data_IF_047776178113
#
_entry.id   IF_047776178113
#
_cell.length_a   1.000
_cell.length_b   1.000
_cell.length_c   1.000
_cell.angle_alpha   90.00
_cell.angle_beta   90.00
_cell.angle_gamma   90.00
#
_symmetry.space_group_name_H-M   'P 1'
#
loop_
_entity.id
_entity.type
_entity.pdbx_description
1 polymer ?
#
# COMPACT_ATOMS: atom_id res chain seq x y z
N UNK A 1 -12.05 8.99 34.52
CA UNK A 1 -13.38 8.78 34.36
C UNK A 1 -13.16 7.23 33.59
N UNK A 2 -14.48 6.81 34.07
CA UNK A 2 -14.72 5.06 33.12
C UNK A 2 -14.44 5.06 31.65
N UNK A 3 -15.53 6.47 31.43
CA UNK A 3 -15.34 6.82 29.56
C UNK A 3 -14.31 7.04 29.02
N UNK A 4 -13.51 7.70 29.52
CA UNK A 4 -11.76 7.78 29.17
C UNK A 4 -11.39 6.93 28.60
N UNK A 5 -11.43 6.20 29.78
CA UNK A 5 -10.23 4.96 29.83
C UNK A 5 -10.81 3.89 28.80
N UNK A 6 -11.90 3.24 28.73
CA UNK A 6 -12.70 2.74 27.73
C UNK A 6 -12.14 3.63 26.21
N UNK A 7 -12.75 4.85 25.97
CA UNK A 7 -12.33 5.42 24.63
C UNK A 7 -10.86 5.52 24.14
N UNK A 8 -9.86 5.50 25.08
CA UNK A 8 -8.48 4.94 24.83
C UNK A 8 -7.56 3.80 24.76
N UNK A 9 -8.58 2.95 25.70
CA UNK A 9 -8.33 1.73 25.13
C UNK A 9 -8.84 1.39 23.82
N UNK A 10 -10.17 1.86 23.12
CA UNK A 10 -10.68 1.40 22.18
C UNK A 10 -10.00 2.18 20.89
N UNK A 11 -9.21 3.59 20.91
CA UNK A 11 -8.52 4.13 20.39
C UNK A 11 -7.52 3.08 20.19
N UNK A 12 -6.74 2.61 20.92
CA UNK A 12 -5.03 1.70 21.32
C UNK A 12 -5.40 0.70 20.58
N UNK A 13 -6.55 -0.07 20.39
CA UNK A 13 -6.92 -1.36 19.69
C UNK A 13 -7.09 -0.93 17.97
N UNK A 14 -8.08 0.31 17.67
CA UNK A 14 -7.80 1.13 16.10
C UNK A 14 -6.73 1.11 15.68
N UNK A 15 -5.43 1.69 16.70
CA UNK A 15 -4.32 2.14 16.00
C UNK A 15 -3.37 1.11 15.99
N UNK A 16 -3.73 -0.38 16.43
CA UNK A 16 -3.48 -1.45 16.49
C UNK A 16 -3.73 -2.17 14.89
N UNK A 17 -5.04 -2.34 15.02
CA UNK A 17 -5.78 -2.46 13.33
C UNK A 17 -4.92 -1.65 12.60
N UNK A 18 -5.21 -0.54 12.32
CA UNK A 18 -4.64 0.65 11.17
C UNK A 18 -3.16 -0.04 11.14
N UNK A 19 -2.44 -0.09 11.68
CA UNK A 19 -1.14 -0.24 11.75
C UNK A 19 -0.63 -1.59 11.21
N UNK A 20 -1.99 -2.89 11.26
CA UNK A 20 -1.51 -4.20 10.78
C UNK A 20 -2.18 -3.97 9.49
N UNK A 21 -2.87 -3.26 8.85
CA UNK A 21 -3.79 -3.39 7.84
C UNK A 21 -2.44 -2.77 6.85
N UNK A 22 -2.01 -1.75 7.84
CA UNK A 22 -0.82 -0.58 6.72
C UNK A 22 0.54 -2.00 6.28
N UNK A 23 0.67 -2.46 7.31
CA UNK A 23 1.63 -3.82 6.81
C UNK A 23 1.10 -5.00 5.81
N UNK A 24 -0.23 -4.81 5.90
CA UNK A 24 -0.79 -6.47 4.83
C UNK A 24 -0.68 -5.03 3.40
N UNK A 25 -0.87 -4.28 3.44
CA UNK A 25 -0.93 -3.00 2.28
C UNK A 25 0.64 -3.01 1.70
N UNK A 26 1.41 -2.74 2.78
CA UNK A 26 3.26 -3.13 2.18
C UNK A 26 3.32 -4.45 1.65
N UNK A 27 3.07 -5.33 2.35
CA UNK A 27 3.15 -6.76 0.95
C UNK A 27 2.40 -6.72 0.00
N UNK A 28 1.13 -6.12 -0.03
CA UNK A 28 0.70 -6.41 -1.35
C UNK A 28 0.93 -5.71 -2.00
N UNK A 29 1.59 -4.40 -2.26
CA UNK A 29 2.44 -3.63 -2.92
C UNK A 29 3.70 -4.47 -3.51
N UNK A 30 4.60 -5.05 -2.27
CA UNK A 30 5.68 -6.12 -2.72
C UNK A 30 4.91 -6.94 -3.68
N UNK A 31 3.83 -7.75 -3.52
CA UNK A 31 3.35 -8.82 -4.20
C UNK A 31 3.35 -8.06 -5.68
N UNK A 32 2.51 -6.85 -5.65
CA UNK A 32 2.31 -6.21 -7.22
C UNK A 32 3.07 -6.22 -7.91
N UNK A 33 4.71 -5.84 -7.19
CA UNK A 33 6.19 -5.19 -7.52
C UNK A 33 6.88 -6.79 -8.23
N UNK A 34 6.33 -7.77 -7.85
CA UNK A 34 6.80 -9.32 -8.02
C UNK A 34 6.23 -9.61 -9.38
N UNK A 35 5.24 -9.14 -9.20
CA UNK A 35 3.68 -9.82 -10.43
C UNK A 35 4.44 -8.84 -11.87
N UNK A 36 4.45 -7.17 -11.58
CA UNK A 36 5.06 -6.30 -12.85
C UNK A 36 6.10 -6.51 -12.94
N UNK A 37 6.83 -7.19 -12.49
CA UNK A 37 8.49 -8.01 -12.88
C UNK A 37 8.61 -9.45 -13.80
N UNK A 38 7.17 -9.92 -13.23
CA UNK A 38 7.36 -11.64 -13.88
C UNK A 38 6.79 -11.46 -14.91
N UNK A 39 5.42 -10.32 -15.04
CA UNK A 39 5.00 -10.06 -16.37
C UNK A 39 6.16 -9.18 -18.25
N UNK A 40 6.58 -8.27 -17.25
CA UNK A 40 8.14 -8.36 -17.90
C UNK A 40 8.71 -9.36 -18.98
N UNK A 41 8.55 -10.35 -17.75
CA UNK A 41 10.49 -11.40 -18.06
C UNK A 41 8.91 -11.61 -19.02
N UNK A 42 7.97 -12.24 -18.63
CA UNK A 42 7.06 -12.97 -19.66
C UNK A 42 6.66 -12.43 -21.30
N UNK A 43 6.71 -11.09 -21.42
CA UNK A 43 6.53 -10.05 -22.46
C UNK A 43 7.92 -10.18 -23.41
N UNK A 44 9.10 -10.75 -22.80
CA UNK A 44 10.20 -10.72 -23.29
C UNK A 44 10.27 -12.43 -24.40
N UNK A 45 9.32 -13.59 -23.12
CA UNK A 45 9.51 -14.86 -23.76
C UNK A 45 8.55 -14.90 -24.59
N UNK A 46 7.39 -14.26 -24.86
CA UNK A 46 6.16 -14.41 -25.78
C UNK A 46 6.91 -13.29 -27.28
N UNK A 47 7.64 -12.58 -26.79
CA UNK A 47 8.30 -11.52 -27.93
C UNK A 47 9.30 -12.66 -28.65
N UNK A 48 9.98 -13.63 -28.07
CA UNK A 48 11.22 -14.35 -28.68
C UNK A 48 10.38 -15.47 -28.89
N UNK A 49 9.46 -15.93 -28.71
CA UNK A 49 8.67 -16.75 -29.47
C UNK A 49 8.05 -16.56 -30.70
N UNK A 50 7.56 -15.28 -30.51
CA UNK A 50 7.10 -14.81 -32.09
C UNK A 50 7.97 -14.64 -32.69
N UNK A 51 9.27 -14.50 -32.89
CA UNK A 51 10.93 -14.23 -33.60
C UNK A 51 10.71 -15.68 -34.10
N UNK A 52 11.19 -16.39 -33.22
CA UNK A 52 11.40 -17.95 -33.52
C UNK A 52 9.91 -18.82 -34.52
N UNK A 53 8.79 -18.27 -34.32
CA UNK A 53 8.05 -18.94 -34.91
C UNK A 53 7.82 -18.21 -36.47
N UNK A 54 8.04 -16.78 -36.03
CA UNK A 54 8.62 -16.11 -38.11
C UNK A 54 9.82 -16.41 -38.70
N UNK A 55 10.84 -16.96 -37.63
CA UNK A 55 11.65 -18.17 -38.81
C UNK A 55 11.69 -19.19 -39.13
N UNK A 56 10.91 -19.65 -38.24
CA UNK A 56 10.23 -21.10 -38.51
C UNK A 56 9.28 -20.82 -40.49
N UNK A 57 8.41 -20.28 -40.23
CA UNK A 57 7.63 -19.71 -41.32
C UNK A 57 8.31 -19.64 -42.11
N UNK A 58 9.72 -18.99 -42.05
CA UNK A 58 10.24 -18.25 -43.27
C UNK A 58 11.00 -19.40 -43.94
N UNK A 59 11.32 -20.87 -43.07
CA UNK A 59 12.66 -21.53 -43.49
C UNK A 59 11.12 -22.52 -44.28
N UNK A 60 9.99 -22.47 -43.35
CA UNK A 60 8.61 -23.84 -44.13
C UNK A 60 8.55 -23.15 -45.93
N UNK A 61 8.33 -21.80 -45.88
CA UNK A 61 8.56 -21.25 -46.94
C UNK A 61 9.70 -21.90 -48.42
N UNK A 62 10.69 -21.40 -47.82
CA UNK A 62 12.15 -22.39 -48.65
C UNK A 62 11.68 -23.60 -48.66
N UNK A 63 11.19 -24.35 -47.80
CA UNK A 63 11.06 -25.64 -48.22
C UNK A 63 9.66 -26.16 -49.31
N UNK A 64 8.87 -25.35 -48.98
CA UNK A 64 7.78 -25.45 -50.05
C UNK A 64 8.17 -25.35 -51.26
N UNK A 65 8.74 -23.62 -51.68
CA UNK A 65 9.59 -23.28 -52.88
C UNK A 65 10.41 -24.61 -53.17
N UNK A 66 11.22 -25.29 -52.94
CA UNK A 66 12.36 -26.48 -52.81
C UNK A 66 11.78 -27.92 -52.94
N UNK A 67 10.14 -28.21 -52.73
CA UNK A 67 9.36 -29.10 -52.93
C UNK A 67 8.69 -29.02 -54.32
N UNK A 68 8.42 -27.62 -54.40
CA UNK A 68 7.63 -27.18 -55.59
C UNK A 68 8.60 -27.59 -57.39
N UNK A 69 10.09 -27.27 -57.16
CA UNK A 69 11.40 -27.01 -57.89
C UNK A 69 11.28 -28.78 -58.16
N UNK A 70 11.42 -29.01 -57.37
CA UNK A 70 11.44 -30.86 -57.07
C UNK A 70 10.61 -31.58 -58.21
N UNK A 71 9.50 -30.87 -57.52
CA UNK A 71 8.31 -31.41 -58.32
C UNK A 71 8.31 -31.25 -59.79
N UNK A 72 8.47 -30.32 -60.34
CA UNK A 72 8.61 -29.60 -61.87
C UNK A 72 9.73 -30.33 -62.55
N UNK A 73 10.93 -30.51 -61.46
CA UNK A 73 12.34 -31.05 -62.33
C UNK A 73 11.68 -32.52 -62.43
N UNK A 74 11.23 -33.09 -61.50
CA UNK A 74 10.52 -34.78 -61.66
C UNK A 74 9.30 -34.46 -62.87
N UNK A 75 9.13 -33.90 -63.01
CA UNK A 75 8.06 -33.66 -64.19
C UNK A 75 8.53 -33.36 -65.18
N UNK A 76 9.38 -32.57 -65.71
CA UNK A 76 10.51 -32.65 -67.17
C UNK A 76 11.40 -33.90 -67.16
N UNK A 77 12.03 -34.39 -65.85
CA UNK A 77 12.49 -35.88 -65.78
C UNK A 77 11.37 -37.06 -66.35
N UNK A 78 9.97 -37.29 -66.09
CA UNK A 78 9.02 -37.91 -66.66
C UNK A 78 8.70 -38.11 -68.18
N UNK A 79 9.30 -36.54 -68.25
CA UNK A 79 8.77 -35.94 -70.11
C UNK A 79 9.32 -36.45 -70.85
N UNK A 80 10.89 -36.46 -70.50
CA UNK A 80 12.09 -37.03 -71.35
C UNK A 80 12.22 -38.04 -71.48
N UNK A 81 11.85 -38.83 -70.24
CA UNK A 81 11.77 -40.31 -70.00
C UNK A 81 11.08 -41.12 -70.89
N UNK A 82 10.21 -40.47 -71.00
CA UNK A 82 8.83 -40.74 -72.22
C UNK A 82 9.08 -41.00 -73.51
N UNK A 83 9.99 -39.80 -73.59
CA UNK A 83 10.14 -39.36 -74.99
C UNK A 83 11.76 -40.24 -75.25
N UNK A 84 12.37 -40.91 -74.68
CA UNK A 84 13.64 -42.12 -75.03
C UNK A 84 12.96 -43.23 -75.36
N UNK A 85 11.51 -43.07 -75.01
CA UNK A 85 10.86 -44.67 -75.33
C UNK A 85 11.46 -45.70 -74.24
N UNK A 86 11.93 -47.06 -74.74
CA UNK A 86 12.33 -48.06 -74.01
C UNK A 86 13.23 -47.99 -73.10
N UNK A 87 14.56 -47.17 -73.46
CA UNK A 87 15.40 -46.80 -73.08
C UNK A 87 15.15 -45.70 -72.07
N UNK A 88 14.23 -45.27 -71.71
CA UNK A 88 13.70 -44.54 -70.52
C UNK A 88 12.93 -44.91 -69.41
N UNK A 89 12.55 -46.43 -69.48
CA UNK A 89 11.55 -46.85 -68.72
C UNK A 89 11.93 -46.91 -67.22
N UNK A 90 12.93 -47.21 -66.79
CA UNK A 90 13.67 -46.90 -65.48
C UNK A 90 13.50 -45.54 -65.17
N UNK A 91 14.18 -44.51 -65.89
CA UNK A 91 14.41 -43.01 -65.45
C UNK A 91 13.01 -42.62 -65.14
N UNK A 92 11.88 -42.94 -65.52
CA UNK A 92 10.14 -42.71 -65.47
C UNK A 92 9.92 -43.13 -64.41
N UNK A 93 9.98 -43.89 -63.85
CA UNK A 93 9.79 -44.87 -62.62
C UNK A 93 10.12 -44.10 -61.26
N UNK A 94 11.69 -43.27 -61.37
CA UNK A 94 12.18 -42.94 -60.52
C UNK A 94 11.82 -41.55 -60.42
N UNK A 95 11.72 -40.83 -61.56
CA UNK A 95 11.03 -39.46 -62.24
C UNK A 95 9.52 -39.67 -61.33
N UNK A 96 8.69 -40.26 -61.28
CA UNK A 96 7.18 -40.53 -60.77
C UNK A 96 7.57 -40.52 -59.23
N UNK A 97 8.76 -41.34 -58.73
CA UNK A 97 8.60 -41.39 -57.37
C UNK A 97 9.17 -40.09 -56.58
N UNK A 98 10.52 -39.47 -57.29
CA UNK A 98 11.06 -38.07 -56.77
C UNK A 98 9.27 -37.26 -56.90
N UNK A 99 8.57 -36.78 -57.99
CA UNK A 99 7.51 -36.21 -57.91
C UNK A 99 6.25 -36.72 -56.82
N UNK A 100 6.18 -37.89 -56.52
CA UNK A 100 5.31 -38.11 -55.72
C UNK A 100 5.65 -37.80 -54.44
N UNK A 101 7.25 -38.20 -53.69
CA UNK A 101 7.75 -37.39 -52.93
C UNK A 101 7.64 -36.01 -52.90
N UNK A 102 8.10 -34.65 -54.07
CA UNK A 102 8.13 -34.00 -53.72
C UNK A 102 6.75 -33.23 -53.39
N UNK A 103 5.73 -33.78 -54.06
CA UNK A 103 4.18 -33.61 -53.22
C UNK A 103 4.09 -34.45 -52.26
N UNK A 104 4.47 -35.32 -51.57
CA UNK A 104 4.22 -35.29 -50.20
C UNK A 104 4.86 -34.52 -49.33
N UNK A 105 6.14 -34.01 -49.80
CA UNK A 105 6.87 -32.90 -48.89
C UNK A 105 5.95 -31.63 -48.85
N UNK A 106 5.74 -31.08 -50.02
CA UNK A 106 4.29 -29.85 -50.31
C UNK A 106 3.27 -30.21 -49.36
N UNK A 107 2.77 -31.24 -48.88
CA UNK A 107 1.60 -30.78 -48.20
C UNK A 107 2.02 -31.13 -46.39
N UNK A 108 2.90 -31.67 -46.75
CA UNK A 108 3.65 -31.79 -45.24
C UNK A 108 4.05 -30.47 -44.74
N UNK A 109 4.43 -29.56 -46.07
CA UNK A 109 4.79 -28.24 -45.49
C UNK A 109 3.67 -26.61 -45.03
N UNK A 110 2.96 -27.23 -46.38
CA UNK A 110 1.30 -26.62 -45.77
C UNK A 110 0.74 -26.81 -44.53
N UNK A 111 0.56 -27.84 -44.48
CA UNK A 111 0.22 -28.43 -42.60
C UNK A 111 1.36 -27.96 -41.65
N UNK A 112 2.25 -28.22 -41.57
CA UNK A 112 3.28 -27.22 -40.53
C UNK A 112 2.99 -25.73 -40.72
N UNK A 113 3.05 -24.99 -42.38
CA UNK A 113 2.89 -23.62 -42.17
C UNK A 113 1.80 -23.76 -41.45
N UNK A 114 0.30 -24.03 -41.21
CA UNK A 114 -1.03 -23.66 -40.78
C UNK A 114 -0.80 -23.82 -39.52
N UNK A 115 0.12 -24.50 -38.90
CA UNK A 115 0.37 -24.80 -37.69
C UNK A 115 0.87 -23.51 -36.98
N UNK A 116 2.09 -23.18 -38.01
CA UNK A 116 2.43 -21.60 -37.36
C UNK A 116 1.99 -20.70 -37.37
N UNK A 117 1.17 -20.56 -38.42
CA UNK A 117 0.05 -19.64 -38.26
C UNK A 117 -0.69 -19.33 -37.45
N UNK A 118 -1.30 -20.47 -36.86
CA UNK A 118 -2.34 -20.51 -35.56
C UNK A 118 -1.38 -19.94 -34.24
N UNK A 119 -0.13 -20.94 -34.30
CA UNK A 119 0.86 -20.49 -32.99
C UNK A 119 0.95 -18.92 -33.25
N UNK A 120 1.36 -18.34 -34.33
CA UNK A 120 1.74 -16.42 -34.32
C UNK A 120 0.05 -15.97 -33.67
N UNK A 121 -0.86 -16.53 -34.29
CA UNK A 121 -2.03 -16.02 -33.54
C UNK A 121 -2.37 -16.19 -32.35
N UNK A 122 -2.31 -17.46 -31.57
CA UNK A 122 -1.65 -17.80 -30.44
C UNK A 122 -0.96 -16.81 -29.23
N UNK A 123 0.29 -16.28 -30.21
CA UNK A 123 1.45 -15.75 -29.18
C UNK A 123 1.13 -14.57 -29.38
N UNK A 124 -0.13 -13.64 -30.40
CA UNK A 124 -0.31 -11.90 -30.54
C UNK A 124 -1.87 -11.95 -29.48
N UNK A 125 -2.26 -12.89 -29.23
CA UNK A 125 -3.27 -13.10 -28.25
C UNK A 125 -2.52 -13.18 -26.82
N UNK A 126 -1.97 -13.69 -26.71
CA UNK A 126 -1.29 -13.81 -25.14
C UNK A 126 -0.19 -12.60 -25.06
N UNK A 127 0.21 -11.80 -25.86
CA UNK A 127 0.84 -10.39 -26.39
C UNK A 127 -0.22 -9.23 -25.84
N UNK A 128 -1.21 -9.40 -26.20
CA UNK A 128 -2.39 -8.51 -25.52
C UNK A 128 -2.80 -8.75 -24.19
N UNK A 129 -3.35 -9.79 -23.92
CA UNK A 129 -3.15 -10.62 -22.87
C UNK A 129 -2.59 -10.03 -21.57
N UNK A 130 -1.35 -10.44 -21.89
CA UNK A 130 -0.09 -9.49 -21.13
C UNK A 130 -0.16 -8.05 -20.88
N UNK A 131 -0.38 -7.71 -21.62
CA UNK A 131 -0.32 -6.05 -21.51
C UNK A 131 -1.38 -5.35 -20.60
N UNK A 132 -2.83 -6.11 -20.96
CA UNK A 132 -4.03 -5.78 -20.39
C UNK A 132 -3.67 -6.35 -18.71
N UNK A 133 -3.04 -7.22 -18.35
CA UNK A 133 -2.88 -7.68 -17.10
C UNK A 133 -1.52 -6.81 -16.39
N UNK A 134 -0.71 -6.34 -16.98
CA UNK A 134 -0.24 -5.40 -17.08
C UNK A 134 -0.21 -4.14 -16.50
N UNK A 135 -1.15 -3.53 -17.11
CA UNK A 135 -2.46 -2.44 -16.85
C UNK A 135 -2.86 -2.37 -16.06
N UNK A 136 -3.44 -3.50 -15.44
CA UNK A 136 -4.48 -4.17 -14.32
C UNK A 136 -3.50 -4.16 -13.13
N UNK A 137 -2.46 -4.52 -13.05
CA UNK A 137 -1.48 -4.61 -12.18
C UNK A 137 -0.63 -2.99 -11.66
N UNK A 138 -0.68 -2.68 -12.55
CA UNK A 138 -0.47 -0.83 -12.49
C UNK A 138 -1.62 -0.14 -11.64
N UNK A 139 -2.67 -0.57 -12.10
CA UNK A 139 -4.04 0.20 -11.54
C UNK A 139 -4.00 -0.43 -10.11
N UNK A 140 -4.01 -1.35 -9.78
CA UNK A 140 -4.17 -1.86 -8.28
C UNK A 140 -2.78 -1.61 -7.36
N UNK A 141 -1.97 -1.05 -8.50
CA UNK A 141 -0.68 -0.51 -7.34
C UNK A 141 -0.86 0.93 -7.00
N UNK A 142 -1.69 1.58 -7.78
CA UNK A 142 -1.95 2.76 -7.28
C UNK A 142 -3.27 3.09 -6.58
N UNK A 143 -3.89 1.64 -6.15
CA UNK A 143 -5.23 1.88 -5.17
C UNK A 143 -4.42 1.59 -3.69
N UNK A 144 -3.67 0.84 -4.09
CA UNK A 144 -2.89 0.32 -2.73
C UNK A 144 -1.84 0.95 -2.24
N UNK A 145 -1.25 1.95 -2.66
CA UNK A 145 -0.59 3.31 -2.42
C UNK A 145 -1.42 4.44 -1.55
N UNK A 146 -2.95 4.65 -2.63
CA UNK A 146 -3.82 5.49 -2.26
C UNK A 146 -4.11 4.90 -0.41
N UNK A 147 -4.72 3.70 -0.60
CA UNK A 147 -4.70 3.55 0.86
C UNK A 147 -4.12 3.12 1.80
N UNK A 148 -2.77 2.86 1.69
CA UNK A 148 -1.35 2.84 2.32
C UNK A 148 -1.58 4.32 2.96
N UNK A 149 -1.45 5.61 2.09
CA UNK A 149 -1.71 6.60 2.71
C UNK A 149 -3.03 7.67 3.74
N UNK A 150 -4.30 6.61 3.82
CA UNK A 150 -5.34 6.51 4.42
C UNK A 150 -4.83 5.96 5.72
N UNK A 151 -4.37 4.76 5.74
CA UNK A 151 -4.15 4.43 6.75
C UNK A 151 -3.00 5.00 7.57
N UNK A 152 -1.95 5.56 7.18
CA UNK A 152 -0.67 6.63 7.44
C UNK A 152 -1.50 7.84 8.57
N UNK A 153 -2.48 8.39 7.38
CA UNK A 153 -3.56 9.22 7.71
C UNK A 153 -4.04 8.65 9.44
N UNK A 154 -4.64 8.07 9.22
CA UNK A 154 -5.59 7.30 10.59
C UNK A 154 -4.76 6.75 11.44
N UNK A 155 -3.32 6.64 11.31
CA UNK A 155 -2.51 6.51 12.41
C UNK A 155 -2.07 7.41 13.18
N UNK A 156 -1.84 8.54 12.26
CA UNK A 156 -1.43 9.81 13.06
C UNK A 156 -2.69 10.36 13.55
N UNK A 157 -3.82 10.43 12.76
CA UNK A 157 -5.43 11.17 13.52
C UNK A 157 -5.51 9.92 15.32
N UNK A 158 -5.39 8.68 15.15
CA UNK A 158 -5.22 8.19 16.11
C UNK A 158 -4.50 7.99 17.49
N UNK A 159 -3.40 8.19 16.99
CA UNK A 159 -1.79 8.94 18.01
C UNK A 159 -2.12 10.67 18.35
N UNK A 160 -2.51 10.81 17.68
CA UNK A 160 -3.46 12.42 18.20
C UNK A 160 -4.38 12.36 18.90
N UNK A 161 -5.41 11.88 18.73
CA UNK A 161 -6.73 10.91 19.59
C UNK A 161 -6.43 10.80 21.52
N UNK A 162 -5.11 9.80 21.26
CA UNK A 162 -4.21 9.51 22.33
C UNK A 162 -3.53 10.35 23.27
N UNK A 163 -3.22 11.30 22.48
CA UNK A 163 -2.56 12.21 23.09
C UNK A 163 -3.43 13.20 23.97
N UNK A 164 -4.60 13.70 22.88
CA UNK A 164 -5.95 14.57 23.64
C UNK A 164 -6.47 13.79 24.69
N UNK A 165 -6.59 12.86 24.43
CA UNK A 165 -7.62 11.55 26.15
C UNK A 165 -6.29 11.36 27.36
N UNK A 166 -5.30 11.95 27.32
CA UNK A 166 -4.23 11.82 28.29
C UNK A 166 -4.10 13.29 28.73
N UNK A 167 -4.61 14.28 28.21
CA UNK A 167 -4.45 15.69 28.17
C UNK A 167 -6.03 15.92 29.37
N UNK A 168 -7.01 15.08 28.65
CA UNK A 168 -8.77 15.26 29.51
C UNK A 168 -8.14 14.54 30.88
N UNK A 169 -7.64 13.10 30.40
CA UNK A 169 -7.49 12.74 31.75
C UNK A 169 -6.60 13.54 32.86
N UNK A 170 -5.41 14.16 32.27
CA UNK A 170 -4.96 15.37 33.51
C UNK A 170 -5.64 16.21 34.04
N UNK A 171 -6.61 16.67 33.12
CA UNK A 171 -7.75 17.68 33.31
C UNK A 171 -8.57 17.05 34.52
N UNK A 172 -9.57 16.09 34.55
CA UNK A 172 -10.19 15.41 35.26
C UNK A 172 -9.61 15.19 36.40
N UNK A 173 -8.28 14.51 36.92
CA UNK A 173 -7.61 14.39 38.07
C UNK A 173 -7.41 15.76 38.39
N UNK A 174 -6.85 16.95 37.93
CA UNK A 174 -6.48 18.56 38.41
C UNK A 174 -7.88 18.78 39.01
N UNK A 175 -9.19 18.53 38.24
CA UNK A 175 -10.54 19.32 38.27
C UNK A 175 -11.12 18.45 39.87
N UNK A 176 -11.14 17.21 39.81
CA UNK A 176 -11.17 16.63 41.27
C UNK A 176 -10.04 17.03 42.18
N UNK A 177 -8.89 17.20 42.33
CA UNK A 177 -8.29 17.76 43.49
C UNK A 177 -8.58 19.26 43.91
N UNK A 178 -8.65 20.12 42.42
CA UNK A 178 -9.88 21.88 43.23
C UNK A 178 -11.08 21.27 43.87
N UNK A 179 -11.85 20.84 43.33
CA UNK A 179 -13.53 20.25 43.89
C UNK A 179 -13.21 20.43 45.23
N UNK A 180 -12.43 19.19 45.41
CA UNK A 180 -12.18 18.74 47.26
C UNK A 180 -11.36 20.02 47.76
N UNK A 181 -10.82 20.60 46.81
CA UNK A 181 -10.23 21.90 47.72
C UNK A 181 -11.49 23.01 47.93
N UNK A 182 -12.18 22.76 47.03
CA UNK A 182 -13.63 23.86 46.90
C UNK A 182 -14.57 23.39 47.96
N UNK A 183 -14.41 22.00 48.05
CA UNK A 183 -15.30 21.45 49.59
C UNK A 183 -14.96 21.85 50.65
N UNK A 184 -13.52 21.90 50.80
CA UNK A 184 -13.14 22.11 52.44
C UNK A 184 -13.05 23.94 52.29
N UNK A 185 -12.66 24.48 51.52
CA UNK A 185 -13.14 26.10 51.66
C UNK A 185 -14.58 26.31 52.51
N UNK A 186 -15.54 25.36 51.79
CA UNK A 186 -17.31 25.47 52.14
C UNK A 186 -17.34 25.29 53.47
N UNK A 187 -16.48 23.86 53.94
CA UNK A 187 -16.98 23.63 54.99
C UNK A 187 -16.63 24.56 56.05
N UNK A 188 -15.45 25.30 55.79
CA UNK A 188 -14.48 26.00 56.42
C UNK A 188 -15.34 27.62 56.65
N UNK A 189 -16.01 28.15 55.71
CA UNK A 189 -16.69 29.15 55.67
C UNK A 189 -18.23 28.70 56.58
N UNK A 190 -18.27 27.64 56.37
CA UNK A 190 -19.31 27.79 57.54
C UNK A 190 -19.63 27.02 58.83
N UNK A 191 -18.17 26.48 59.37
CA UNK A 191 -17.41 26.59 60.47
C UNK A 191 -17.01 28.14 61.02
N UNK A 192 -16.71 28.99 60.18
CA UNK A 192 -16.50 30.47 60.44
C UNK A 192 -17.82 31.28 61.04
N UNK A 193 -18.65 31.12 59.97
CA UNK A 193 -19.96 31.17 60.13
C UNK A 193 -20.62 31.05 61.71
N UNK A 194 -20.58 29.48 61.96
CA UNK A 194 -21.45 29.25 63.06
C UNK A 194 -20.46 29.94 63.94
N UNK A 195 -19.13 30.21 63.90
CA UNK A 195 -18.26 30.58 64.99
C UNK A 195 -18.66 32.20 65.52
N UNK A 196 -18.58 32.51 64.22
CA UNK A 196 -19.55 34.16 64.20
C UNK A 196 -20.87 34.30 64.88
N UNK A 197 -21.59 33.54 64.67
CA UNK A 197 -23.32 33.31 65.19
C UNK A 197 -23.27 33.07 67.12
N UNK A 198 -22.26 32.32 67.09
CA UNK A 198 -21.95 32.17 68.67
C UNK A 198 -21.19 33.00 68.93
N UNK A 199 -20.51 33.57 68.59
CA UNK A 199 -20.01 35.30 69.28
C UNK A 199 -21.02 36.50 69.22
N UNK A 200 -21.54 36.29 68.44
CA UNK A 200 -22.74 37.40 68.47
C UNK A 200 -24.08 36.98 69.19
N UNK A 201 -24.15 35.75 69.48
CA UNK A 201 -25.43 35.49 70.49
C UNK A 201 -24.70 35.74 71.95
N UNK A 202 -23.90 35.25 72.00
CA UNK A 202 -22.83 35.92 73.46
C UNK A 202 -21.84 36.95 73.49
N UNK A 203 -22.39 38.37 73.37
CA UNK A 203 -21.43 39.76 73.61
C UNK A 203 -20.75 39.61 74.53
N UNK A 204 -20.98 39.36 75.40
CA UNK A 204 -20.00 39.27 77.24
C UNK A 204 -19.11 38.61 77.11
N UNK A 205 -17.44 38.56 76.40
CA UNK A 205 -16.00 37.64 76.80
C UNK A 205 -15.36 39.12 76.58
N UNK A 206 -15.49 39.92 77.64
CA UNK A 206 -14.59 41.21 77.60
C UNK A 206 -13.39 40.84 77.16
N UNK A 207 -12.48 41.52 76.20
CA UNK A 207 -10.81 41.35 76.19
C UNK A 207 -10.51 42.21 78.03
N UNK A 208 -9.80 41.53 78.32
CA UNK A 208 -8.79 42.23 79.13
C UNK A 208 -8.78 43.61 79.51
N UNK A 209 -9.36 44.42 80.49
CA UNK A 209 -8.43 46.14 80.68
C UNK A 209 -7.09 46.04 80.10
N UNK A 210 -6.98 46.84 79.24
CA UNK A 210 -6.47 47.87 78.59
C UNK A 210 -5.76 48.51 79.72
N UNK A 211 -4.37 47.77 80.25
CA UNK A 211 -3.97 48.79 81.63
C UNK A 211 -3.26 50.14 80.83
N UNK A 212 -3.47 51.34 80.57
CA UNK A 212 -3.07 52.30 80.05
C UNK A 212 -2.07 52.37 81.93
N UNK A 213 -0.83 52.41 81.86
CA UNK A 213 0.51 52.52 81.72
C UNK A 213 0.73 54.32 81.71
N UNK A 214 0.56 55.07 82.68
CA UNK A 214 0.91 56.24 82.90
C UNK A 214 2.03 56.81 82.46
N UNK A 215 2.49 57.64 81.96
CA UNK A 215 3.55 58.35 81.12
C UNK A 215 4.45 58.94 82.47
N UNK A 216 5.60 59.25 81.95
CA UNK A 216 6.92 60.17 82.79
C UNK A 216 8.02 59.31 83.10
N UNK A 217 9.24 59.61 82.47
CA UNK A 217 9.76 61.30 82.20
C UNK A 217 11.18 60.42 81.44
N UNK A 218 12.38 60.34 80.12
CA UNK A 218 12.30 61.98 79.93
C UNK A 218 13.57 61.87 79.44
N UNK A 219 13.52 62.25 77.89
CA UNK A 219 15.53 62.04 77.26
C UNK A 219 15.15 61.89 75.76
N UNK A 220 14.58 63.18 74.82
CA UNK A 220 15.19 63.96 74.41
C UNK A 220 16.11 62.97 73.07
N UNK A 221 16.06 63.48 72.04
CA UNK A 221 17.77 63.08 70.93
C UNK A 221 16.91 63.22 69.18
N UNK A 222 16.11 63.99 68.73
CA UNK A 222 16.46 64.63 67.15
C UNK A 222 16.57 63.29 66.00
N UNK A 223 15.80 62.96 65.75
CA UNK A 223 15.90 63.31 63.58
C UNK A 223 17.12 62.42 63.03
N UNK A 224 16.38 61.47 62.21
CA UNK A 224 17.03 61.18 60.80
C UNK A 224 16.40 60.19 60.15
N UNK A 225 15.52 59.46 59.03
CA UNK A 225 15.20 60.12 58.17
C UNK A 225 15.64 58.66 57.01
N UNK A 226 14.92 58.53 56.33
CA UNK A 226 15.79 56.87 54.68
C UNK A 226 14.52 55.75 54.96
N UNK A 227 13.73 55.58 54.51
CA UNK A 227 13.29 55.11 53.05
C UNK A 227 12.70 54.25 52.72
N UNK A 228 11.54 54.44 51.52
CA UNK A 228 11.48 53.60 50.46
C UNK A 228 11.71 52.55 49.64
N UNK A 229 11.73 51.53 49.50
CA UNK A 229 11.87 50.76 48.22
C UNK A 229 11.41 49.31 48.62
N UNK A 230 10.46 48.35 48.27
CA UNK A 230 10.30 48.48 46.32
C UNK A 230 9.19 47.21 46.61
#
# INVERSE_FOLDING_TARGET
>A
SQQTQGISSTTAQNLSMARDSYAELLEVTGNISQISSSLNEFGGLVSGLNERSSSIKSIVGLIQQISSQTNLLALNAAIEAARAGESGRGFAVVADEVRTLAQNVSKATDDISRNIDAMLQEVSSTHEQTIQISHSARETQLVVERASGHFESMIGDFESTNDKLADIAAHIQQFASTNTGINERVTRIYSDSQAIDQRMQHPDGHPGSVQCGRAGAGAAGAIRAWAWRA
#
